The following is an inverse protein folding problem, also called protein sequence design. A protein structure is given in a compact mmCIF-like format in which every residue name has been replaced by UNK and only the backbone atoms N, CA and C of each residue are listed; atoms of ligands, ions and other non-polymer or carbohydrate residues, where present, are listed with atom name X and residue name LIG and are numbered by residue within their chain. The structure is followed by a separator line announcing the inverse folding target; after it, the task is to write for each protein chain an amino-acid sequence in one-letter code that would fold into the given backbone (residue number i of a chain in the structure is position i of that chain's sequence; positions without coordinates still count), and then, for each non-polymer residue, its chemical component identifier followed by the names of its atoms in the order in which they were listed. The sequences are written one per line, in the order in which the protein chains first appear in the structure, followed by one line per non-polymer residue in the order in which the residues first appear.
data_IF_201996694397
#
_entry.id   IF_201996694397
#
_cell.length_a   1.000
_cell.length_b   1.000
_cell.length_c   1.000
_cell.angle_alpha   90.00
_cell.angle_beta   90.00
_cell.angle_gamma   90.00
#
_symmetry.space_group_name_H-M   'P 1'
#
loop_
_entity.id
_entity.type
_entity.pdbx_description
1 polymer ?
#
# COMPACT_ATOMS: atom_id res chain seq x y z
N UNK A 1 16.25 40.27 -12.16
CA UNK A 1 15.38 39.56 -13.41
C UNK A 1 14.63 40.52 -13.91
N UNK A 2 15.47 41.73 -15.30
CA UNK A 2 14.92 42.59 -16.11
C UNK A 2 13.61 42.30 -16.35
N UNK A 3 13.07 43.32 -16.52
CA UNK A 3 11.21 42.97 -16.93
C UNK A 3 11.59 42.69 -18.70
N UNK A 4 12.80 42.93 -19.57
CA UNK A 4 13.25 42.33 -21.09
C UNK A 4 13.61 40.94 -21.35
N UNK A 5 14.43 40.48 -20.50
CA UNK A 5 14.37 39.24 -20.05
C UNK A 5 13.65 38.11 -20.31
N UNK A 6 12.40 38.87 -19.25
CA UNK A 6 11.54 37.84 -19.24
C UNK A 6 10.42 37.91 -20.55
N UNK A 7 10.14 39.14 -21.62
CA UNK A 7 9.50 39.13 -22.44
C UNK A 7 10.22 38.62 -23.32
N UNK A 8 11.62 37.83 -23.84
CA UNK A 8 12.05 37.07 -24.40
C UNK A 8 11.96 35.56 -24.27
N UNK A 9 11.41 35.74 -22.72
CA UNK A 9 11.19 33.92 -22.39
C UNK A 9 10.71 33.07 -23.25
N UNK A 10 10.78 31.75 -23.63
CA UNK A 10 9.79 31.00 -23.97
C UNK A 10 9.88 30.22 -22.88
N UNK A 11 7.84 29.81 -22.30
CA UNK A 11 7.64 28.62 -21.59
C UNK A 11 7.10 27.63 -21.97
N UNK A 12 7.92 26.55 -21.13
CA UNK A 12 7.52 25.53 -21.92
C UNK A 12 5.99 25.04 -20.96
N UNK A 13 5.10 23.96 -21.96
CA UNK A 13 3.90 23.64 -21.36
C UNK A 13 3.08 23.63 -19.91
N UNK A 14 4.35 23.22 -19.71
CA UNK A 14 4.23 22.52 -17.52
C UNK A 14 4.62 24.03 -17.17
N UNK A 15 5.59 24.76 -17.29
CA UNK A 15 5.93 25.61 -16.84
C UNK A 15 4.84 26.76 -17.09
N UNK A 16 3.78 26.94 -17.78
CA UNK A 16 2.93 27.74 -18.43
C UNK A 16 1.68 27.44 -17.57
N UNK A 17 1.68 26.31 -17.11
CA UNK A 17 0.76 25.44 -15.98
C UNK A 17 0.78 26.41 -14.18
N UNK A 18 1.96 25.68 -14.17
CA UNK A 18 2.69 25.73 -12.63
C UNK A 18 2.47 27.67 -12.59
N UNK A 19 2.79 28.53 -13.65
CA UNK A 19 2.53 29.59 -13.05
C UNK A 19 1.11 30.31 -13.09
N UNK A 20 0.33 30.07 -13.93
CA UNK A 20 -0.97 29.97 -14.20
C UNK A 20 -1.60 29.57 -12.44
N UNK A 21 -1.38 27.93 -12.12
CA UNK A 21 -1.84 27.91 -11.17
C UNK A 21 -0.87 28.94 -9.75
N UNK A 22 -0.11 29.18 -9.54
CA UNK A 22 0.75 29.64 -8.90
C UNK A 22 -0.16 31.22 -8.79
N UNK A 23 -0.26 31.84 -9.65
CA UNK A 23 -1.18 33.36 -9.95
C UNK A 23 -2.81 33.45 -10.07
N UNK A 24 -2.88 32.19 -9.96
CA UNK A 24 -4.69 32.34 -9.49
C UNK A 24 -5.18 31.75 -7.59
N UNK A 25 -3.59 31.35 -7.42
CA UNK A 25 -4.21 30.88 -6.21
C UNK A 25 -3.22 32.56 -5.10
N UNK A 26 -2.40 32.91 -5.86
CA UNK A 26 -2.26 34.64 -5.27
C UNK A 26 -3.25 35.57 -5.39
N UNK A 27 -3.93 35.44 -6.57
CA UNK A 27 -4.96 36.40 -7.08
C UNK A 27 -6.47 35.66 -6.14
N UNK A 28 -6.24 34.77 -5.62
CA UNK A 28 -7.56 34.49 -4.49
C UNK A 28 -8.43 33.74 -5.44
N UNK A 29 -8.73 34.02 -7.09
CA UNK A 29 -9.61 33.73 -7.63
C UNK A 29 -9.88 31.92 -7.37
N UNK A 30 -8.92 31.01 -6.90
CA UNK A 30 -9.77 29.97 -6.51
C UNK A 30 -9.23 29.87 -5.04
N UNK A 31 -10.18 30.03 -4.53
CA UNK A 31 -10.71 29.86 -3.07
C UNK A 31 -10.78 28.57 -2.27
N UNK A 32 -10.66 27.96 -0.57
CA UNK A 32 -10.24 27.09 -0.70
C UNK A 32 -11.90 26.25 -0.48
N UNK A 33 -13.14 26.65 -1.14
CA UNK A 33 -13.98 25.59 -1.38
C UNK A 33 -14.08 25.32 -3.01
N UNK A 34 -12.55 25.75 -3.83
CA UNK A 34 -12.92 25.63 -5.67
C UNK A 34 -13.91 26.26 -5.96
N UNK A 35 -13.89 26.36 -7.10
CA UNK A 35 -15.62 26.86 -8.27
C UNK A 35 -16.38 26.17 -8.08
N UNK A 36 -17.64 26.81 -8.35
CA UNK A 36 -18.60 26.05 -9.09
C UNK A 36 -18.47 25.85 -10.80
N UNK A 37 -19.19 24.82 -11.46
CA UNK A 37 -19.04 24.40 -12.60
C UNK A 37 -19.48 25.49 -13.73
N UNK A 38 -20.48 26.65 -12.91
CA UNK A 38 -20.73 27.52 -13.90
C UNK A 38 -20.46 28.94 -13.62
N UNK A 39 -19.36 28.50 -12.85
CA UNK A 39 -18.56 30.31 -12.40
C UNK A 39 -16.43 29.31 -13.35
N UNK A 40 -16.37 28.21 -13.27
CA UNK A 40 -16.33 27.80 -14.12
C UNK A 40 -16.14 27.74 -15.87
N UNK A 41 -17.31 27.31 -16.20
CA UNK A 41 -17.74 27.78 -17.47
C UNK A 41 -17.73 29.35 -17.81
N UNK A 42 -17.89 30.43 -16.88
CA UNK A 42 -17.53 31.88 -17.11
C UNK A 42 -16.12 31.73 -17.22
N UNK A 43 -15.07 31.78 -16.18
CA UNK A 43 -13.74 31.66 -16.60
C UNK A 43 -13.24 31.17 -17.71
N UNK A 44 -13.54 29.85 -18.20
CA UNK A 44 -13.22 28.95 -19.70
C UNK A 44 -13.49 29.64 -20.21
N UNK A 45 -15.05 30.34 -20.90
CA UNK A 45 -15.28 31.64 -21.65
C UNK A 45 -14.59 32.84 -21.93
N UNK A 46 -14.34 33.43 -20.54
CA UNK A 46 -13.23 34.71 -20.84
C UNK A 46 -11.74 33.99 -21.28
N UNK A 47 -11.61 33.03 -21.20
CA UNK A 47 -10.13 32.23 -21.86
C UNK A 47 -10.12 32.06 -23.11
N UNK A 48 -11.34 32.04 -24.00
CA UNK A 48 -11.97 31.57 -25.17
C UNK A 48 -12.00 30.14 -25.26
N UNK A 49 -12.22 29.60 -24.11
CA UNK A 49 -12.20 28.01 -24.11
C UNK A 49 -13.77 27.83 -24.44
N UNK A 50 -13.94 26.67 -25.39
CA UNK A 50 -15.34 26.22 -25.37
C UNK A 50 -16.42 25.14 -24.72
N UNK A 51 -17.33 25.55 -24.23
CA UNK A 51 -17.88 24.86 -23.08
C UNK A 51 -17.63 23.26 -23.83
N UNK A 52 -18.07 22.89 -25.11
CA UNK A 52 -17.68 21.58 -25.44
C UNK A 52 -16.07 20.69 -24.64
N UNK A 53 -14.85 21.80 -25.11
CA UNK A 53 -13.58 21.75 -24.69
C UNK A 53 -13.33 21.46 -23.10
N UNK A 54 -14.35 22.03 -22.45
CA UNK A 54 -14.26 21.97 -20.74
C UNK A 54 -15.09 20.83 -20.66
N UNK A 55 -15.81 20.41 -21.04
CA UNK A 55 -16.71 18.95 -20.58
C UNK A 55 -15.59 18.18 -21.04
N UNK A 56 -15.76 18.03 -22.55
CA UNK A 56 -14.21 17.04 -22.66
C UNK A 56 -13.01 16.69 -22.12
N UNK A 57 -12.59 17.94 -21.51
CA UNK A 57 -11.84 18.15 -19.75
C UNK A 57 -11.81 17.41 -18.91
N UNK A 58 -12.94 17.91 -18.77
CA UNK A 58 -13.58 17.33 -17.41
C UNK A 58 -13.80 16.09 -17.43
N UNK A 59 -14.51 15.13 -18.50
CA UNK A 59 -14.40 14.12 -18.66
C UNK A 59 -13.19 13.36 -18.60
N UNK A 60 -12.21 13.64 -19.30
CA UNK A 60 -10.91 12.71 -19.21
C UNK A 60 -10.47 12.96 -18.38
N UNK A 61 -10.98 14.00 -17.31
CA UNK A 61 -9.93 13.88 -15.94
C UNK A 61 -10.51 13.13 -15.37
N UNK A 62 -11.92 13.04 -15.02
CA UNK A 62 -12.66 12.33 -14.23
C UNK A 62 -12.66 11.14 -14.24
N UNK A 63 -12.50 10.06 -15.83
CA UNK A 63 -12.26 9.29 -16.02
C UNK A 63 -10.53 8.60 -15.52
N UNK A 64 -9.67 10.03 -15.90
CA UNK A 64 -8.37 9.70 -14.66
C UNK A 64 -8.28 9.14 -13.31
N UNK A 65 -8.87 10.46 -12.51
CA UNK A 65 -9.36 9.84 -11.29
C UNK A 65 -10.09 8.53 -11.16
N UNK A 66 -10.72 8.27 -11.53
CA UNK A 66 -11.51 7.06 -11.00
C UNK A 66 -10.59 5.99 -11.77
N UNK A 67 -9.41 5.35 -12.77
CA UNK A 67 -8.80 4.78 -12.92
C UNK A 67 -7.50 4.76 -11.86
N UNK A 68 -7.57 6.05 -11.28
CA UNK A 68 -6.12 5.99 -10.43
C UNK A 68 -6.60 5.43 -8.59
N UNK A 69 -8.01 5.73 -8.86
CA UNK A 69 -8.73 5.08 -7.65
C UNK A 69 -8.94 3.57 -7.53
N UNK A 70 -9.39 3.09 -8.70
CA UNK A 70 -9.64 1.62 -8.87
C UNK A 70 -8.00 0.93 -8.50
N UNK A 71 -7.61 1.55 -9.63
CA UNK A 71 -5.79 1.34 -9.13
C UNK A 71 -5.49 0.86 -7.61
N UNK A 72 -5.57 2.22 -7.06
CA UNK A 72 -5.19 2.06 -5.63
C UNK A 72 -6.08 1.59 -4.89
N UNK A 73 -7.14 1.38 -4.82
CA UNK A 73 -7.99 0.64 -4.36
C UNK A 73 -8.29 -0.90 -4.23
N UNK A 74 -7.42 -1.17 -5.67
CA UNK A 74 -6.81 -2.72 -6.43
C UNK A 74 -5.68 -3.28 -5.53
N UNK A 75 -4.51 -1.82 -5.43
CA UNK A 75 -3.37 -2.39 -4.52
C UNK A 75 -3.29 -2.33 -3.35
N UNK A 76 -4.90 -1.66 -2.68
CA UNK A 76 -5.04 -1.97 -1.29
C UNK A 76 -5.47 -2.80 -1.28
N UNK A 77 -6.68 -3.51 -1.62
CA UNK A 77 -7.41 -4.82 -1.46
C UNK A 77 -6.50 -6.23 -1.78
N UNK A 78 -5.55 -5.84 -2.40
CA UNK A 78 -4.09 -6.85 -2.61
C UNK A 78 -3.15 -7.15 -1.55
N UNK A 79 -3.46 -5.46 -0.74
CA UNK A 79 -1.93 -5.78 0.47
C UNK A 79 -2.84 -6.42 1.70
N UNK A 80 -4.13 -6.00 1.58
CA UNK A 80 -4.65 -6.55 2.64
C UNK A 80 -5.17 -8.18 2.92
N UNK A 81 -5.48 -8.03 1.87
CA UNK A 81 -5.98 -10.51 1.32
C UNK A 81 -4.51 -10.98 1.33
N UNK A 82 -3.28 -10.20 1.35
CA UNK A 82 -1.92 -10.65 1.51
C UNK A 82 -1.54 -10.34 3.22
N UNK A 83 -1.89 -9.58 3.99
CA UNK A 83 -1.98 -9.63 5.15
C UNK A 83 -3.04 -10.07 6.18
N UNK A 84 -3.92 -10.94 5.79
CA UNK A 84 -4.83 -11.74 6.48
C UNK A 84 -4.52 -12.77 6.14
N UNK A 85 -3.84 -13.45 4.67
CA UNK A 85 -3.57 -14.47 4.65
C UNK A 85 -1.84 -14.99 5.49
N UNK A 86 -1.04 -14.15 5.57
CA UNK A 86 0.05 -13.88 6.70
C UNK A 86 -0.56 -14.19 7.98
N UNK A 87 -1.44 -13.34 8.69
CA UNK A 87 -2.02 -13.62 9.93
C UNK A 87 -2.22 -15.11 10.04
N UNK A 88 -2.99 -15.69 9.21
CA UNK A 88 -3.86 -17.10 9.65
C UNK A 88 -2.53 -17.92 9.08
N UNK A 89 -1.45 -17.70 8.55
CA UNK A 89 -0.42 -19.11 8.54
C UNK A 89 0.33 -18.62 9.71
N UNK A 90 0.48 -17.21 10.34
CA UNK A 90 1.09 -17.15 12.05
C UNK A 90 0.48 -17.69 12.77
N UNK A 91 -0.86 -17.73 12.76
CA UNK A 91 -2.07 -18.60 13.90
C UNK A 91 -2.11 -19.92 13.89
N UNK A 92 -1.74 -20.48 12.71
CA UNK A 92 -1.56 -21.98 12.38
C UNK A 92 -0.41 -22.79 12.94
N UNK A 93 0.60 -21.95 12.70
CA UNK A 93 2.09 -22.07 12.81
C UNK A 93 2.46 -22.30 14.65
N UNK A 94 1.10 -20.86 15.27
CA UNK A 94 1.46 -21.25 16.80
C UNK A 94 0.95 -22.24 17.01
N UNK A 95 -0.43 -23.19 16.81
CA UNK A 95 -0.98 -24.24 17.26
C UNK A 95 -0.36 -25.28 16.89
N UNK A 96 0.68 -25.45 15.83
CA UNK A 96 1.43 -26.72 15.52
C UNK A 96 2.67 -26.49 16.80
N UNK A 97 3.62 -25.11 16.74
CA UNK A 97 4.04 -24.83 18.19
C UNK A 97 3.65 -25.20 19.46
N UNK A 98 2.28 -25.15 19.98
CA UNK A 98 1.88 -25.48 21.28
C UNK A 98 1.50 -26.53 21.14
N UNK A 99 1.45 -27.47 20.34
CA UNK A 99 1.12 -28.74 20.16
C UNK A 99 2.85 -29.72 20.13
N UNK A 100 3.81 -29.21 19.23
CA UNK A 100 5.15 -29.84 19.59
C UNK A 100 5.17 -29.72 21.39
N UNK A 101 5.45 -28.88 21.54
CA UNK A 101 5.97 -28.07 23.36
C UNK A 101 5.08 -29.03 24.05
N UNK A 102 3.91 -29.14 23.67
CA UNK A 102 3.28 -29.73 24.41
C UNK A 102 3.34 -31.84 24.41
N UNK A 103 3.61 -32.03 23.68
CA UNK A 103 3.71 -33.76 22.90
C UNK A 103 5.62 -33.63 23.71
N UNK A 104 6.50 -32.80 23.28
CA UNK A 104 7.79 -32.88 23.11
C UNK A 104 7.89 -32.58 24.75
N UNK A 105 7.28 -31.62 25.70
CA UNK A 105 7.66 -31.75 27.21
C UNK A 105 6.90 -32.24 28.01
N UNK A 106 5.49 -33.03 27.79
CA UNK A 106 5.24 -34.55 28.38
C UNK A 106 6.34 -35.50 28.01
N UNK A 107 7.04 -36.07 26.44
CA UNK A 107 7.43 -36.65 26.76
C UNK A 107 9.02 -36.93 27.44
N UNK A 108 9.72 -35.17 27.79
CA UNK A 108 10.72 -35.23 28.41
C UNK A 108 10.48 -35.68 29.90
N UNK A 109 9.16 -35.05 30.20
CA UNK A 109 8.96 -35.49 31.98
C UNK A 109 8.67 -36.66 31.67
N UNK A 110 8.42 -37.27 30.80
CA UNK A 110 8.08 -39.20 30.99
C UNK A 110 9.21 -39.72 31.31
N UNK A 111 10.49 -39.33 30.16
CA UNK A 111 11.59 -39.87 30.11
C UNK A 111 12.25 -39.53 31.38
N UNK A 112 12.22 -38.45 32.30
CA UNK A 112 13.07 -38.38 33.50
C UNK A 112 12.10 -38.62 34.79
N UNK A 113 10.93 -39.38 34.77
CA UNK A 113 10.19 -40.13 35.72
C UNK A 113 10.27 -41.80 35.53
N UNK A 114 10.32 -41.71 34.34
CA UNK A 114 10.83 -43.63 33.95
C UNK A 114 12.31 -43.83 34.52
N UNK A 115 13.20 -43.11 34.77
CA UNK A 115 14.68 -43.09 35.47
C UNK A 115 15.00 -42.56 34.24
N UNK A 116 14.86 -42.50 33.03
CA UNK A 116 15.87 -42.08 31.83
C UNK A 116 16.44 -40.44 31.74
N UNK A 117 17.48 -40.73 31.16
CA UNK A 117 18.32 -38.90 31.07
C UNK A 117 18.22 -38.43 30.57
N UNK A 118 17.16 -38.17 29.43
CA UNK A 118 16.47 -37.83 28.41
C UNK A 118 17.06 -38.46 26.78
N UNK A 119 16.97 -39.82 27.44
CA UNK A 119 17.97 -40.42 26.31
C UNK A 119 17.39 -40.72 24.72
N UNK A 120 15.80 -41.24 25.46
CA UNK A 120 14.83 -41.45 24.27
C UNK A 120 13.58 -40.55 24.11
N UNK A 121 14.11 -39.96 24.87
CA UNK A 121 13.13 -38.21 24.69
C UNK A 121 13.67 -37.56 22.85
N UNK A 122 14.87 -37.64 23.56
CA UNK A 122 15.88 -36.93 21.99
C UNK A 122 15.37 -37.56 20.98
N UNK A 123 15.94 -38.62 20.49
CA UNK A 123 15.50 -39.10 19.54
C UNK A 123 14.04 -38.77 18.71
N UNK A 124 13.33 -38.91 19.59
CA UNK A 124 11.45 -38.20 18.79
C UNK A 124 11.77 -37.60 18.71
N UNK A 125 11.77 -36.30 19.51
CA UNK A 125 12.40 -34.71 19.51
C UNK A 125 13.19 -34.47 17.99
N UNK A 126 13.97 -35.14 18.14
CA UNK A 126 15.61 -34.65 16.73
C UNK A 126 14.30 -34.98 15.70
N UNK A 127 13.88 -36.33 15.43
CA UNK A 127 13.03 -36.73 14.06
C UNK A 127 11.80 -35.80 14.11
N UNK A 128 11.24 -35.50 14.66
CA UNK A 128 9.77 -34.48 14.86
C UNK A 128 9.99 -33.21 14.76
N UNK A 129 11.40 -32.52 15.18
CA UNK A 129 11.54 -31.28 15.84
C UNK A 129 12.41 -30.91 13.89
N UNK A 130 13.14 -31.82 13.50
CA UNK A 130 13.69 -31.08 11.71
C UNK A 130 12.72 -31.28 11.14
N UNK A 131 10.95 -31.49 11.01
CA UNK A 131 9.77 -31.05 10.09
C UNK A 131 9.04 -29.68 10.91
N UNK A 132 9.19 -29.38 12.08
CA UNK A 132 8.60 -28.76 12.87
C UNK A 132 9.69 -27.66 12.61
N UNK A 133 10.98 -27.45 12.41
CA UNK A 133 11.99 -26.53 12.07
C UNK A 133 11.92 -26.24 10.63
N UNK A 134 11.73 -26.88 9.67
CA UNK A 134 11.54 -26.62 8.37
C UNK A 134 10.14 -26.24 7.77
N UNK A 135 9.05 -26.03 8.69
CA UNK A 135 7.95 -25.75 8.71
C UNK A 135 7.97 -24.13 9.32
N UNK A 136 8.85 -24.20 10.39
CA UNK A 136 9.15 -22.69 10.95
C UNK A 136 9.65 -21.99 10.43
N UNK A 137 10.59 -22.19 9.53
CA UNK A 137 11.49 -21.17 9.10
C UNK A 137 10.50 -20.84 7.80
N UNK A 138 9.97 -21.73 6.84
CA UNK A 138 8.98 -21.47 5.77
C UNK A 138 8.04 -20.24 5.91
N UNK A 139 7.29 -20.72 7.11
CA UNK A 139 6.10 -19.95 8.10
C UNK A 139 7.05 -18.23 7.82
N UNK A 140 7.87 -18.37 9.20
CA UNK A 140 8.77 -17.27 9.43
C UNK A 140 9.67 -16.43 8.03
N UNK A 141 10.42 -17.01 7.16
CA UNK A 141 10.62 -15.84 5.98
C UNK A 141 9.99 -16.01 4.87
N UNK A 142 8.80 -16.54 4.85
CA UNK A 142 7.64 -16.06 3.76
C UNK A 142 6.77 -14.80 4.53
N UNK A 143 7.15 -14.58 5.87
CA UNK A 143 6.76 -13.29 6.39
C UNK A 143 7.51 -12.14 6.71
N UNK A 144 8.73 -12.44 6.17
CA UNK A 144 9.99 -11.48 6.01
C UNK A 144 10.30 -10.99 4.93
N UNK A 145 9.39 -11.33 3.56
CA UNK A 145 9.75 -10.53 2.12
C UNK A 145 8.31 -10.04 2.68
#
# INVERSE_FOLDING_TARGET
MDREELEQRRFSQEEVGELIETATRLDGLVGDRGLTLEELRNVAAELGISDDALLEALETRLRGERAEKEEQEAAEATTAALADTRRAQVNEWKQHTAAFLGVNGGLAILDLVTGGGFEWFFYATAAWGIGYLIHSLLVLFRTAE
#
